data_IF_495464009832
#
_entry.id   IF_495464009832
#
_cell.length_a   1.000
_cell.length_b   1.000
_cell.length_c   1.000
_cell.angle_alpha   90.00
_cell.angle_beta   90.00
_cell.angle_gamma   90.00
#
_symmetry.space_group_name_H-M   'P 1'
#
loop_
_entity.id
_entity.type
_entity.pdbx_description
1 polymer ?
#
# COMPACT_ATOMS: atom_id res chain seq x y z
N UNK A 1 21.72 0.52 -10.47
CA UNK A 1 21.81 0.54 -8.70
C UNK A 1 23.57 0.32 -8.72
N UNK A 2 24.29 1.32 -8.24
CA UNK A 2 25.97 1.25 -7.98
C UNK A 2 25.67 0.02 -6.78
N UNK A 3 27.40 -0.12 -7.33
CA UNK A 3 27.15 -1.35 -6.57
C UNK A 3 28.01 -1.29 -5.23
N UNK A 4 28.33 0.03 -4.24
CA UNK A 4 28.70 0.87 -3.28
C UNK A 4 27.93 0.20 -2.08
N UNK A 5 27.83 -0.57 -1.41
CA UNK A 5 27.45 -1.44 -0.33
C UNK A 5 26.58 -0.16 0.86
N UNK A 6 27.72 1.37 0.20
CA UNK A 6 26.99 3.06 1.58
C UNK A 6 25.95 3.11 0.94
N UNK A 7 25.99 3.16 -0.46
CA UNK A 7 24.89 4.10 -1.86
C UNK A 7 23.38 3.16 -1.04
N UNK A 8 23.68 1.90 -1.26
CA UNK A 8 22.48 1.03 -0.83
C UNK A 8 22.05 1.16 0.49
N UNK A 9 23.03 1.01 1.70
CA UNK A 9 22.55 1.12 2.83
C UNK A 9 21.77 2.79 3.12
N UNK A 10 22.41 3.83 2.73
CA UNK A 10 21.91 5.21 2.83
C UNK A 10 20.57 5.42 2.43
N UNK A 11 19.95 4.20 0.58
CA UNK A 11 19.09 4.71 0.60
C UNK A 11 18.08 3.55 1.08
N UNK A 12 18.52 3.05 2.02
CA UNK A 12 17.48 2.03 2.70
C UNK A 12 16.81 3.20 3.79
N UNK A 13 18.07 3.62 4.32
CA UNK A 13 17.62 4.77 5.69
C UNK A 13 16.75 6.03 4.89
N UNK A 14 16.64 6.18 4.05
CA UNK A 14 15.97 7.22 3.43
C UNK A 14 14.47 6.62 3.08
N UNK A 15 14.57 5.36 2.57
CA UNK A 15 12.99 4.78 2.72
C UNK A 15 12.68 4.44 3.68
N UNK A 16 13.79 3.87 5.15
CA UNK A 16 12.76 4.21 6.61
C UNK A 16 11.93 5.43 6.88
N UNK A 17 13.14 6.54 6.87
CA UNK A 17 12.51 7.43 7.30
C UNK A 17 11.87 8.28 6.22
N UNK A 18 11.53 8.15 4.98
CA UNK A 18 10.37 8.81 3.77
C UNK A 18 9.06 8.22 4.51
N UNK A 19 9.45 6.73 3.82
CA UNK A 19 8.29 6.09 3.68
C UNK A 19 7.33 5.74 5.08
N UNK A 20 8.29 4.93 6.10
CA UNK A 20 8.23 4.62 7.36
C UNK A 20 7.72 5.56 8.24
N UNK A 21 8.69 6.36 8.53
CA UNK A 21 8.13 7.43 9.74
C UNK A 21 7.53 8.70 9.09
N UNK A 22 8.09 9.50 7.71
CA UNK A 22 7.16 10.90 7.69
C UNK A 22 6.10 10.04 7.25
N UNK A 23 5.82 9.27 6.32
CA UNK A 23 4.40 8.66 5.33
C UNK A 23 3.93 7.67 6.44
N UNK A 24 4.33 7.36 7.57
CA UNK A 24 3.29 6.92 8.92
C UNK A 24 2.73 8.22 9.72
N UNK A 25 3.46 9.00 10.14
CA UNK A 25 2.77 9.72 10.59
C UNK A 25 1.97 10.86 9.73
N UNK A 26 2.56 11.19 8.32
CA UNK A 26 1.10 11.71 7.80
C UNK A 26 -0.12 11.05 7.33
N UNK A 27 -0.13 9.20 7.44
CA UNK A 27 -1.09 8.63 6.99
C UNK A 27 -2.32 8.74 8.23
N UNK A 28 -1.45 8.69 9.59
CA UNK A 28 -2.14 9.11 10.94
C UNK A 28 -2.84 10.49 11.19
N UNK A 29 -2.01 11.10 10.91
CA UNK A 29 -2.63 12.78 10.95
C UNK A 29 -3.92 12.74 9.47
N UNK A 30 -3.66 12.59 8.37
CA UNK A 30 -4.72 12.24 7.81
C UNK A 30 -5.70 11.28 7.69
N UNK A 31 -5.72 10.03 8.59
CA UNK A 31 -7.12 9.37 8.59
C UNK A 31 -8.00 9.41 9.73
N UNK A 32 -7.43 10.29 10.76
CA UNK A 32 -8.46 10.37 12.28
C UNK A 32 -9.33 11.63 11.30
N UNK A 33 -8.89 12.80 10.67
CA UNK A 33 -9.49 14.13 10.31
C UNK A 33 -10.55 14.21 9.83
N UNK A 34 -10.45 13.02 8.95
CA UNK A 34 -11.85 12.31 8.22
C UNK A 34 -13.09 11.85 8.30
N UNK A 35 -12.57 11.17 9.03
CA UNK A 35 -13.57 10.18 9.91
C UNK A 35 -14.17 10.58 11.42
N UNK A 36 -13.70 11.67 11.66
CA UNK A 36 -14.53 12.56 13.49
C UNK A 36 -15.10 13.40 12.56
N UNK A 37 -14.85 13.85 11.30
CA UNK A 37 -15.59 14.92 10.87
C UNK A 37 -16.73 14.61 10.17
N UNK A 38 -16.92 13.62 9.82
CA UNK A 38 -18.15 12.83 8.79
C UNK A 38 -18.81 12.19 9.93
N UNK A 39 -18.55 11.84 10.96
CA UNK A 39 -19.49 11.85 12.35
C UNK A 39 -20.12 12.44 12.87
N UNK A 40 -19.29 13.76 12.99
CA UNK A 40 -20.12 15.28 13.16
C UNK A 40 -20.95 15.71 12.08
N UNK A 41 -20.72 15.41 10.49
CA UNK A 41 -21.76 15.89 9.91
C UNK A 41 -22.85 15.08 9.36
N UNK A 42 -22.92 13.80 9.86
CA UNK A 42 -23.89 12.60 9.78
C UNK A 42 -24.03 11.79 11.78
N UNK A 43 -25.00 12.53 12.50
CA UNK A 43 -24.56 12.06 13.63
C UNK A 43 -25.81 11.17 14.21
N UNK A 44 -27.02 11.02 13.09
CA UNK A 44 -27.80 10.33 12.83
C UNK A 44 -27.84 8.67 12.33
N UNK A 45 -26.47 8.49 11.85
CA UNK A 45 -25.83 7.74 10.90
C UNK A 45 -24.29 7.45 11.02
N UNK A 46 -23.50 7.50 12.30
CA UNK A 46 -22.52 7.29 12.59
C UNK A 46 -22.04 6.49 12.01
N UNK A 47 -22.13 5.26 11.96
CA UNK A 47 -21.48 3.88 11.43
C UNK A 47 -21.53 3.78 9.78
N UNK A 48 -22.36 4.66 8.96
CA UNK A 48 -22.63 4.84 7.56
C UNK A 48 -21.57 5.62 7.57
N UNK A 49 -21.99 6.76 8.06
CA UNK A 49 -20.47 7.59 8.02
C UNK A 49 -19.43 7.54 8.18
N UNK A 50 -18.76 6.84 9.46
CA UNK A 50 -17.18 6.28 9.16
C UNK A 50 -17.27 4.83 8.45
N UNK A 51 -17.68 4.08 7.81
CA UNK A 51 -17.93 3.04 6.93
C UNK A 51 -17.59 4.10 5.72
N UNK A 52 -17.86 5.32 5.16
CA UNK A 52 -17.80 6.22 4.05
C UNK A 52 -16.37 6.47 4.31
N UNK A 53 -15.81 7.01 5.39
CA UNK A 53 -14.52 7.66 5.36
C UNK A 53 -13.74 6.63 4.93
N UNK A 54 -13.79 5.38 5.41
CA UNK A 54 -12.64 4.14 5.36
C UNK A 54 -12.58 3.39 4.39
N UNK A 55 -13.83 3.49 4.17
CA UNK A 55 -13.82 2.56 2.65
C UNK A 55 -12.88 3.54 1.30
N UNK A 56 -12.51 4.35 1.81
CA UNK A 56 -11.46 4.92 0.52
C UNK A 56 -10.48 4.71 0.55
N UNK A 57 -9.76 3.66 1.89
CA UNK A 57 -8.95 2.82 2.23
C UNK A 57 -8.72 1.95 0.91
N UNK A 58 -9.91 1.27 0.90
CA UNK A 58 -10.15 -0.13 -0.13
C UNK A 58 -9.91 0.69 -1.56
N UNK A 59 -10.92 1.60 -1.91
CA UNK A 59 -11.12 2.33 -3.45
C UNK A 59 -9.48 2.73 -3.54
N UNK A 60 -9.23 3.47 -2.75
CA UNK A 60 -7.51 4.05 -2.64
C UNK A 60 -6.54 2.84 -3.32
N UNK A 61 -6.71 2.05 -2.87
CA UNK A 61 -6.09 1.14 -2.92
C UNK A 61 -5.92 0.20 -4.60
N UNK A 62 -6.92 -0.15 -4.71
CA UNK A 62 -7.41 -0.24 -6.18
C UNK A 62 -6.91 0.54 -6.99
N UNK A 63 -7.56 1.92 -7.12
CA UNK A 63 -7.03 3.30 -7.87
C UNK A 63 -5.40 3.08 -8.03
N UNK A 64 -4.55 3.27 -6.96
CA UNK A 64 -3.52 3.30 -6.66
C UNK A 64 -2.70 2.08 -7.52
N UNK A 65 -3.47 0.96 -7.26
CA UNK A 65 -2.69 -0.21 -8.37
C UNK A 65 -3.04 -0.09 -9.87
N UNK A 66 -4.18 0.14 -10.34
CA UNK A 66 -3.98 0.60 -11.55
C UNK A 66 -3.05 1.50 -12.14
N UNK A 67 -2.68 2.50 -11.21
CA UNK A 67 -1.97 3.91 -11.72
C UNK A 67 -0.53 3.34 -11.55
N UNK A 68 -0.10 2.70 -10.28
CA UNK A 68 1.12 1.94 -10.58
C UNK A 68 1.56 0.88 -11.37
N UNK A 69 0.82 0.40 -11.92
CA UNK A 69 1.16 -0.77 -12.91
C UNK A 69 1.32 0.25 -13.89
N UNK A 70 0.51 0.96 -14.59
CA UNK A 70 0.52 1.92 -15.84
C UNK A 70 1.88 2.83 -15.90
N UNK A 71 1.73 3.42 -14.60
CA UNK A 71 3.20 4.23 -14.54
C UNK A 71 4.43 3.70 -14.39
N UNK A 72 4.86 2.25 -14.01
CA UNK A 72 5.57 1.37 -13.81
C UNK A 72 6.30 1.18 -15.36
N UNK A 73 5.44 0.68 -16.06
CA UNK A 73 5.56 0.40 -17.58
C UNK A 73 5.55 1.38 -18.35
N UNK A 74 5.42 2.38 -18.21
CA UNK A 74 5.42 3.76 -18.81
C UNK A 74 6.84 4.38 -18.49
N UNK A 75 7.44 4.45 -17.39
CA UNK A 75 8.77 4.32 -17.57
C UNK A 75 10.21 3.37 -17.09
N UNK A 76 9.57 2.38 -17.24
CA UNK A 76 10.49 1.31 -17.52
C UNK A 76 11.18 1.25 -18.46
N UNK A 77 12.34 0.99 -18.43
CA UNK A 77 14.06 0.97 -19.14
C UNK A 77 14.02 -0.57 -19.29
N UNK A 78 13.83 -1.08 -20.14
CA UNK A 78 14.77 -2.03 -20.43
C UNK A 78 16.41 -2.43 -20.47
N UNK A 79 16.58 -3.38 -19.57
CA UNK A 79 18.23 -3.77 -19.32
C UNK A 79 18.89 -3.89 -20.83
N UNK A 80 20.45 -3.92 -20.78
CA UNK A 80 21.01 -3.87 -22.09
C UNK A 80 21.36 -6.04 -21.73
N UNK A 81 20.70 -6.31 -23.14
CA UNK A 81 20.83 -7.52 -23.33
C UNK A 81 21.69 -8.01 -23.91
N UNK A 82 22.62 -8.89 -23.67
CA UNK A 82 23.90 -9.28 -24.11
C UNK A 82 23.77 -10.76 -25.13
N UNK A 83 22.93 -11.56 -24.65
CA UNK A 83 22.72 -12.63 -25.45
C UNK A 83 21.93 -14.07 -24.67
N UNK A 84 22.38 -15.31 -24.96
CA UNK A 84 21.63 -16.37 -24.49
C UNK A 84 22.96 -16.63 -23.76
N UNK A 85 22.50 -17.19 -22.36
CA UNK A 85 23.75 -17.78 -21.45
C UNK A 85 24.33 -18.84 -21.77
N UNK A 86 24.09 -19.80 -22.87
CA UNK A 86 25.13 -20.51 -23.56
C UNK A 86 26.10 -19.87 -24.47
N UNK A 87 25.94 -18.62 -24.98
CA UNK A 87 26.34 -17.67 -26.03
C UNK A 87 27.86 -17.19 -25.09
N UNK A 88 27.77 -16.85 -23.66
CA UNK A 88 28.38 -15.86 -22.86
C UNK A 88 29.17 -16.76 -21.59
N UNK A 89 30.75 -16.53 -21.51
CA UNK A 89 30.89 -17.14 -20.64
C UNK A 89 31.37 -16.20 -19.29
N UNK A 90 30.51 -16.87 -18.16
CA UNK A 90 29.48 -16.14 -17.15
C UNK A 90 30.93 -16.35 -15.85
N UNK A 91 31.40 -15.68 -15.33
CA UNK A 91 32.38 -15.51 -14.40
C UNK A 91 31.60 -15.55 -13.04
N UNK A 92 32.25 -15.97 -11.96
CA UNK A 92 31.07 -15.82 -10.47
C UNK A 92 32.00 -15.47 -9.35
N UNK A 93 32.01 -14.81 -8.80
CA UNK A 93 32.88 -14.10 -7.58
C UNK A 93 31.94 -13.49 -6.72
N UNK A 94 32.57 -14.12 -6.03
CA UNK A 94 30.81 -13.68 -4.47
C UNK A 94 29.82 -13.63 -4.41
N UNK A 95 29.40 -14.48 -5.14
CA UNK A 95 27.75 -14.64 -5.21
C UNK A 95 26.99 -13.93 -6.52
N UNK A 96 28.08 -12.84 -7.28
CA UNK A 96 27.57 -12.52 -8.54
C UNK A 96 28.35 -12.96 -9.98
N UNK A 97 27.73 -12.65 -10.68
CA UNK A 97 28.07 -13.07 -12.21
C UNK A 97 28.27 -12.02 -12.67
N UNK A 98 29.50 -12.33 -13.81
CA UNK A 98 29.97 -11.32 -14.61
C UNK A 98 30.65 -11.52 -15.96
N UNK A 99 30.36 -10.51 -17.36
CA UNK A 99 30.53 -11.12 -18.16
C UNK A 99 32.14 -10.19 -18.99
N UNK A 100 32.99 -10.82 -19.39
CA UNK A 100 34.01 -9.60 -20.01
C UNK A 100 33.52 -9.12 -21.54
N UNK A 101 33.59 -7.84 -21.01
CA UNK A 101 32.93 -7.13 -21.92
C UNK A 101 34.21 -5.88 -22.66
N UNK A 102 34.74 -6.09 -23.56
CA UNK A 102 36.23 -5.36 -24.35
C UNK A 102 37.13 -5.03 -22.82
N UNK A 103 37.49 -6.46 -22.37
CA UNK A 103 38.15 -6.33 -21.68
C UNK A 103 37.93 -5.67 -19.76
N UNK A 104 36.93 -5.51 -20.17
CA UNK A 104 35.96 -5.00 -18.39
C UNK A 104 35.30 -5.92 -18.00
N UNK A 105 35.49 -6.52 -16.43
CA UNK A 105 34.17 -7.50 -16.05
C UNK A 105 33.39 -6.37 -15.45
N UNK A 106 31.85 -6.66 -16.36
CA UNK A 106 30.38 -6.02 -16.05
C UNK A 106 29.64 -7.07 -15.61
N UNK A 107 29.31 -6.30 -14.13
CA UNK A 107 28.59 -7.72 -13.41
C UNK A 107 26.61 -7.77 -14.26
N UNK A 108 26.22 -8.86 -14.18
CA UNK A 108 24.97 -8.79 -14.94
C UNK A 108 24.31 -9.73 -14.44
N UNK A 109 23.20 -9.78 -14.86
CA UNK A 109 22.26 -10.85 -14.34
C UNK A 109 21.31 -11.64 -14.93
N UNK A 110 21.33 -13.40 -14.87
CA UNK A 110 20.61 -14.12 -15.96
C UNK A 110 19.08 -14.25 -15.34
N UNK A 111 18.23 -13.93 -16.28
CA UNK A 111 17.12 -14.52 -16.34
C UNK A 111 16.41 -15.55 -17.19
N UNK A 112 15.75 -16.21 -16.14
CA UNK A 112 15.12 -17.12 -16.59
C UNK A 112 13.72 -16.78 -16.93
N UNK A 113 13.18 -18.46 -17.25
CA UNK A 113 11.55 -18.39 -17.49
C UNK A 113 10.44 -18.45 -16.39
N UNK A 114 11.20 -18.66 -15.55
CA UNK A 114 10.66 -18.52 -13.87
C UNK A 114 10.72 -17.37 -13.27
N UNK A 115 11.31 -16.14 -13.85
CA UNK A 115 11.60 -15.12 -13.43
C UNK A 115 10.34 -13.78 -13.70
N UNK A 116 9.78 -14.56 -15.09
CA UNK A 116 8.85 -14.05 -15.96
C UNK A 116 7.60 -13.50 -14.85
N UNK A 117 7.37 -14.24 -13.78
CA UNK A 117 5.77 -13.84 -13.28
C UNK A 117 6.72 -12.68 -11.97
N UNK A 118 7.64 -12.50 -11.90
CA UNK A 118 8.34 -11.21 -10.94
C UNK A 118 8.86 -9.87 -11.68
N UNK A 119 8.50 -9.76 -13.40
CA UNK A 119 9.28 -8.83 -13.95
C UNK A 119 8.00 -8.14 -14.23
N UNK A 120 8.45 -6.77 -14.51
CA UNK A 120 7.17 -5.85 -14.84
C UNK A 120 6.72 -5.41 -16.65
N UNK A 121 7.65 -5.93 -16.88
CA UNK A 121 7.39 -6.54 -18.87
C UNK A 121 8.24 -7.35 -19.03
N UNK A 122 7.54 -8.60 -19.38
CA UNK A 122 8.49 -10.15 -19.46
C UNK A 122 9.30 -9.51 -20.59
N UNK A 123 10.47 -10.09 -20.79
CA UNK A 123 11.99 -10.10 -21.30
C UNK A 123 12.58 -11.25 -21.67
N UNK A 124 12.97 -11.36 -23.05
CA UNK A 124 13.75 -12.71 -23.11
C UNK A 124 14.64 -13.44 -22.58
N UNK A 125 14.48 -15.01 -22.19
CA UNK A 125 15.57 -15.70 -21.19
C UNK A 125 17.10 -15.12 -21.86
N UNK A 126 18.06 -14.79 -20.46
CA UNK A 126 19.42 -14.58 -21.26
C UNK A 126 20.03 -13.62 -20.37
N UNK A 127 20.99 -12.73 -20.51
CA UNK A 127 22.18 -12.01 -19.85
C UNK A 127 21.84 -11.10 -19.91
N UNK A 128 21.87 -10.03 -19.18
CA UNK A 128 21.39 -8.45 -18.92
C UNK A 128 22.45 -8.01 -18.36
N UNK A 129 23.10 -6.77 -18.63
CA UNK A 129 23.65 -5.72 -18.10
C UNK A 129 22.67 -5.44 -16.65
N UNK A 130 23.94 -5.43 -15.59
CA UNK A 130 22.91 -4.61 -14.17
C UNK A 130 23.14 -3.04 -14.24
N UNK A 131 22.14 -2.39 -13.62
CA UNK A 131 22.53 -1.03 -14.12
C UNK A 131 21.84 -0.10 -14.99
N UNK A 132 21.91 -0.84 -16.01
CA UNK A 132 21.74 -0.33 -17.61
C UNK A 132 19.93 -0.26 -17.61
N UNK A 133 18.96 -0.87 -17.00
CA UNK A 133 18.09 -0.38 -17.04
C UNK A 133 17.59 0.20 -15.67
N UNK A 134 15.98 0.67 -15.47
CA UNK A 134 15.44 1.18 -14.46
C UNK A 134 13.63 0.16 -14.56
N UNK A 135 13.29 0.02 -13.31
CA UNK A 135 12.11 -0.71 -13.39
C UNK A 135 10.93 0.91 -12.90
N UNK A 136 11.34 1.87 -13.23
CA UNK A 136 10.36 3.20 -13.28
C UNK A 136 9.88 3.50 -11.91
N UNK A 137 10.24 2.73 -10.89
CA UNK A 137 10.18 3.25 -9.27
C UNK A 137 9.90 4.33 -9.12
N UNK A 138 11.38 4.96 -9.50
CA UNK A 138 11.41 6.31 -8.66
C UNK A 138 10.46 7.45 -9.35
N UNK A 139 10.83 7.43 -10.62
CA UNK A 139 9.61 8.22 -11.68
C UNK A 139 8.25 8.31 -11.50
N UNK A 140 7.82 6.81 -10.92
CA UNK A 140 6.75 6.32 -10.23
C UNK A 140 6.16 7.09 -8.84
N UNK A 141 7.32 6.60 -8.08
CA UNK A 141 7.04 7.74 -6.61
C UNK A 141 7.04 8.94 -6.70
N UNK A 142 7.46 9.63 -7.91
CA UNK A 142 7.61 11.35 -7.70
C UNK A 142 6.89 11.58 -8.50
N UNK A 143 6.24 10.98 -9.70
CA UNK A 143 4.43 11.41 -10.03
C UNK A 143 3.57 11.25 -8.65
N UNK A 144 3.43 10.21 -8.33
CA UNK A 144 2.32 10.04 -7.48
C UNK A 144 2.15 10.77 -6.45
N UNK A 145 3.42 11.07 -5.96
CA UNK A 145 3.70 11.84 -4.89
C UNK A 145 3.38 13.51 -5.17
N UNK A 146 3.53 13.74 -6.21
CA UNK A 146 3.27 15.30 -6.71
C UNK A 146 1.45 15.57 -7.03
N UNK A 147 0.94 14.13 -7.41
CA UNK A 147 -0.77 14.04 -7.98
C UNK A 147 -0.82 14.09 -6.13
N UNK A 148 -0.32 13.11 -5.37
CA UNK A 148 -1.11 13.06 -3.84
C UNK A 148 -1.05 14.58 -2.97
N UNK A 149 0.19 15.18 -3.13
CA UNK A 149 0.49 16.63 -2.73
C UNK A 149 -0.82 17.26 -2.93
N UNK A 150 -1.17 17.43 -4.72
CA UNK A 150 -1.78 18.41 -4.85
C UNK A 150 -3.48 18.47 -4.61
N UNK A 151 -3.76 17.15 -4.72
CA UNK A 151 -5.36 16.87 -4.78
C UNK A 151 -5.25 16.46 -2.78
N UNK A 152 -4.24 15.90 -2.12
CA UNK A 152 -4.56 16.61 -0.46
C UNK A 152 -4.69 17.89 0.20
N UNK A 153 -3.86 18.97 -0.82
CA UNK A 153 -3.79 20.53 -0.83
C UNK A 153 -5.26 21.00 -0.69
N UNK A 154 -5.57 20.47 -2.23
CA UNK A 154 -7.16 20.48 -2.72
C UNK A 154 -7.93 20.46 -1.71
N UNK A 155 -7.71 19.24 -1.04
CA UNK A 155 -8.76 18.52 -0.37
C UNK A 155 -9.13 19.65 1.15
N UNK A 156 -7.60 19.88 2.04
CA UNK A 156 -7.49 20.38 2.37
C UNK A 156 -8.14 22.02 2.96
N UNK A 157 -7.93 22.14 1.80
CA UNK A 157 -8.66 23.86 1.68
C UNK A 157 -10.46 23.50 1.82
N UNK A 158 -10.84 22.07 1.04
CA UNK A 158 -11.95 22.38 1.50
C UNK A 158 -12.86 22.15 2.20
N UNK A 159 -12.11 21.37 3.10
CA UNK A 159 -12.44 20.78 4.24
C UNK A 159 -13.18 21.64 5.43
N UNK A 160 -14.61 21.05 5.66
CA UNK A 160 -15.24 22.00 7.04
C UNK A 160 -15.85 21.30 7.85
N UNK A 161 -15.49 22.11 8.88
CA UNK A 161 -16.21 20.98 10.08
C UNK A 161 -17.57 22.02 10.27
N UNK A 162 -18.65 21.04 10.78
CA UNK A 162 -19.96 21.56 10.90
C UNK A 162 -20.17 22.67 12.24
N UNK A 163 -20.81 23.61 12.20
CA UNK A 163 -21.51 24.49 13.63
C UNK A 163 -21.43 23.44 14.90
N UNK A 164 -21.15 24.06 16.21
CA UNK A 164 -21.01 23.22 17.31
C UNK A 164 -22.74 22.68 17.48
N UNK A 165 -24.01 23.99 17.34
CA UNK A 165 -25.01 23.59 16.94
C UNK A 165 -25.35 22.49 16.34
N UNK A 166 -24.99 22.07 14.73
CA UNK A 166 -25.65 21.62 13.65
C UNK A 166 -26.13 20.45 13.96
N UNK A 167 -27.73 20.07 13.44
CA UNK A 167 -28.29 19.22 13.13
C UNK A 167 -28.62 18.61 12.20
N UNK A 168 -28.84 17.45 11.46
CA UNK A 168 -30.12 17.17 10.21
C UNK A 168 -31.14 17.88 10.71
N UNK A 169 -32.16 17.78 9.57
CA UNK A 169 -33.52 18.41 9.58
C UNK A 169 -34.32 17.41 9.98
N UNK A 170 -34.95 17.19 10.64
CA UNK A 170 -36.01 16.38 11.27
C UNK A 170 -35.04 15.49 12.62
N UNK A 171 -34.20 15.38 12.41
CA UNK A 171 -33.03 14.57 13.79
C UNK A 171 -33.32 15.04 15.35
N UNK A 172 -33.83 14.38 16.25
CA UNK A 172 -33.44 14.70 17.38
C UNK A 172 -32.94 13.77 18.00
N UNK A 173 -31.72 14.60 18.37
CA UNK A 173 -30.65 13.27 19.56
C UNK A 173 -31.50 12.34 20.74
N UNK A 174 -31.65 11.26 20.57
CA UNK A 174 -32.25 10.26 21.39
C UNK A 174 -32.58 10.60 22.57
N UNK A 175 -33.61 10.21 23.08
CA UNK A 175 -33.43 10.98 24.65
C UNK A 175 -33.57 9.72 25.38
N UNK A 176 -33.59 8.74 25.05
CA UNK A 176 -33.41 7.11 26.30
C UNK A 176 -31.53 6.85 25.97
N UNK A 177 -31.05 7.84 26.45
CA UNK A 177 -29.60 6.96 26.54
C UNK A 177 -29.40 5.64 26.89
N UNK A 178 -30.74 5.27 27.63
CA UNK A 178 -29.89 3.80 28.61
C UNK A 178 -30.17 2.55 27.48
N UNK A 179 -31.04 2.75 26.22
CA UNK A 179 -30.76 1.48 25.50
C UNK A 179 -29.91 0.98 24.17
N UNK A 180 -28.57 2.15 24.22
CA UNK A 180 -27.55 2.49 23.28
C UNK A 180 -26.18 2.61 23.78
N UNK A 181 -25.33 0.93 23.79
CA UNK A 181 -23.98 0.75 24.11
C UNK A 181 -23.08 2.47 24.05
N UNK A 182 -23.57 3.80 24.44
CA UNK A 182 -23.46 4.94 24.45
C UNK A 182 -22.89 4.92 26.15
N UNK A 183 -21.97 4.79 26.47
CA UNK A 183 -21.53 5.14 27.60
C UNK A 183 -21.78 6.71 27.74
N UNK A 184 -21.67 7.00 29.21
CA UNK A 184 -21.85 8.40 30.03
C UNK A 184 -20.72 9.18 30.49
N UNK A 185 -19.81 7.95 30.62
CA UNK A 185 -18.46 7.95 31.52
C UNK A 185 -17.55 8.53 30.32
N UNK A 186 -17.06 10.12 30.02
CA UNK A 186 -16.22 10.24 29.04
C UNK A 186 -15.40 10.29 29.97
N UNK A 187 -13.89 9.95 29.74
CA UNK A 187 -12.59 10.44 30.14
C UNK A 187 -11.87 10.79 29.08
N UNK A 188 -11.17 11.87 29.74
CA UNK A 188 -10.02 13.10 29.13
C UNK A 188 -9.01 12.21 28.56
N UNK A 189 -8.27 12.89 27.57
CA UNK A 189 -7.13 12.09 27.10
C UNK A 189 -6.21 12.39 28.36
N UNK A 190 -5.78 13.10 28.81
CA UNK A 190 -4.82 12.79 29.38
C UNK A 190 -4.50 12.01 30.94
N UNK A 191 -6.37 11.23 30.77
CA UNK A 191 -6.66 10.11 31.93
C UNK A 191 -6.95 8.83 31.02
N UNK A 192 -6.92 8.97 29.67
CA UNK A 192 -7.25 7.82 28.90
C UNK A 192 -6.28 6.85 28.63
N UNK A 193 -4.86 6.97 28.89
CA UNK A 193 -4.29 6.83 28.81
C UNK A 193 -3.37 5.42 30.02
N UNK A 194 -4.41 6.27 31.26
CA UNK A 194 -4.36 5.46 32.64
C UNK A 194 -5.58 4.28 33.16
N UNK A 195 -6.16 3.93 31.54
CA UNK A 195 -7.21 2.98 31.63
C UNK A 195 -6.63 1.98 31.05
N UNK A 196 -7.60 0.51 31.46
CA UNK A 196 -7.16 -0.23 30.91
C UNK A 196 -7.93 -0.77 29.65
N UNK A 197 -8.71 -0.23 29.57
CA UNK A 197 -9.55 0.11 28.55
C UNK A 197 -9.21 0.48 26.70
N UNK A 198 -8.26 1.66 27.03
CA UNK A 198 -7.54 1.97 26.08
C UNK A 198 -6.66 0.86 25.24
N UNK A 199 -6.37 0.50 26.16
CA UNK A 199 -4.98 -0.71 26.09
C UNK A 199 -5.47 -1.78 24.93
N UNK A 200 -6.75 -2.37 25.78
CA UNK A 200 -8.22 -3.04 25.40
C UNK A 200 -8.05 -3.31 23.84
N UNK A 201 -8.61 -1.48 23.76
CA UNK A 201 -8.92 -1.24 22.14
C UNK A 201 -7.92 -1.14 21.50
N UNK A 202 -6.88 -0.86 22.15
CA UNK A 202 -5.53 -0.77 20.98
C UNK A 202 -5.27 -2.12 20.75
N UNK A 203 -4.81 -3.14 21.58
CA UNK A 203 -4.68 -4.78 21.24
C UNK A 203 -5.72 -5.39 20.39
N UNK A 204 -6.96 -5.03 20.62
CA UNK A 204 -7.61 -5.68 19.58
C UNK A 204 -7.52 -4.94 18.09
N UNK A 205 -7.47 -3.43 18.03
CA UNK A 205 -7.14 -3.00 16.60
C UNK A 205 -5.77 -3.43 16.20
N UNK A 206 -5.14 -3.52 16.97
CA UNK A 206 -3.45 -3.95 16.80
C UNK A 206 -3.44 -4.98 15.95
N UNK A 207 -4.00 -6.25 16.78
CA UNK A 207 -3.97 -7.46 16.01
C UNK A 207 -4.94 -7.78 14.84
N UNK A 208 -6.16 -7.03 15.24
CA UNK A 208 -7.32 -7.14 13.55
C UNK A 208 -6.38 -6.64 12.63
N UNK A 209 -5.71 -5.59 13.02
CA UNK A 209 -5.35 -4.25 11.17
C UNK A 209 -4.00 -5.27 10.77
N UNK A 210 -3.43 -5.94 11.58
CA UNK A 210 -1.91 -6.64 11.59
C UNK A 210 -2.33 -8.15 10.90
N UNK A 211 -3.65 -8.71 11.14
CA UNK A 211 -3.67 -9.64 10.35
C UNK A 211 -4.21 -9.30 8.68
N UNK A 212 -5.22 -8.15 8.78
CA UNK A 212 -5.48 -7.61 7.58
C UNK A 212 -4.71 -6.89 6.56
N UNK A 213 -3.10 -6.63 7.19
CA UNK A 213 -2.55 -5.49 6.27
C UNK A 213 -1.36 -6.73 6.20
N UNK A 214 -0.87 -7.61 7.20
CA UNK A 214 0.05 -8.42 7.20
C UNK A 214 -0.18 -9.12 5.66
N UNK A 215 -0.98 -10.07 5.25
CA UNK A 215 -1.87 -10.32 4.47
C UNK A 215 -1.41 -9.68 3.56
N UNK A 216 -2.78 -8.50 3.32
CA UNK A 216 -2.64 -8.18 1.81
C UNK A 216 -1.29 -7.53 1.42
N UNK A 217 -0.71 -6.99 2.46
CA UNK A 217 1.03 -6.67 1.79
C UNK A 217 1.86 -7.52 1.13
N UNK A 218 1.79 -8.65 1.31
CA UNK A 218 2.41 -9.93 0.64
C UNK A 218 1.23 -10.92 -0.08
N UNK A 219 0.89 -10.77 -0.03
CA UNK A 219 -1.05 -11.38 -1.47
C UNK A 219 -0.24 -11.84 -2.43
N UNK A 220 -0.07 -11.22 -3.42
CA UNK A 220 0.72 -11.23 -4.44
C UNK A 220 1.90 -12.22 -4.50
N UNK A 221 2.90 -11.68 -4.05
CA UNK A 221 4.05 -12.65 -4.05
C UNK A 221 3.79 -13.86 -3.40
N UNK A 222 2.64 -13.60 -2.05
CA UNK A 222 2.24 -15.33 -1.67
C UNK A 222 1.37 -16.18 -2.74
N UNK A 223 0.75 -15.44 -3.49
CA UNK A 223 -0.29 -16.34 -4.33
C UNK A 223 0.78 -16.89 -5.27
N UNK A 224 1.48 -16.23 -5.72
CA UNK A 224 2.63 -16.66 -6.46
C UNK A 224 3.68 -17.27 -6.58
N UNK A 225 4.83 -17.12 -5.15
CA UNK A 225 5.53 -18.29 -4.67
C UNK A 225 4.88 -19.62 -4.02
N UNK A 226 3.64 -19.47 -3.88
CA UNK A 226 2.97 -21.07 -3.01
C UNK A 226 2.71 -21.56 -4.48
N UNK A 227 1.65 -21.20 -5.44
CA UNK A 227 0.74 -21.83 -5.78
C UNK A 227 1.19 -21.73 -7.31
N UNK A 228 2.20 -21.09 -7.87
CA UNK A 228 2.59 -20.68 -9.31
C UNK A 228 3.12 -22.65 -9.74
N UNK A 229 4.26 -23.13 -8.57
CA UNK A 229 4.71 -23.99 -8.94
C UNK A 229 4.22 -25.77 -9.36
N UNK A 230 2.49 -25.04 -8.40
CA UNK A 230 1.72 -26.56 -8.59
C UNK A 230 0.44 -26.03 -9.60
N UNK A 231 0.36 -24.75 -9.68
CA UNK A 231 -0.51 -24.74 -10.41
C UNK A 231 -0.39 -23.57 -11.46
N UNK A 232 0.85 -23.92 -12.44
CA UNK A 232 1.66 -22.66 -13.10
C UNK A 232 0.80 -21.90 -14.69
N UNK A 233 -0.56 -23.37 -15.15
CA UNK A 233 -1.38 -22.55 -15.91
C UNK A 233 -2.88 -21.76 -15.18
N UNK A 234 -2.81 -21.76 -14.25
CA UNK A 234 -3.97 -21.03 -13.93
C UNK A 234 -3.63 -19.91 -12.60
N UNK A 235 -2.34 -19.84 -11.91
CA UNK A 235 -1.69 -18.76 -11.31
C UNK A 235 -0.79 -18.17 -11.94
N UNK A 236 -0.98 -17.38 -12.68
CA UNK A 236 -0.14 -16.48 -13.38
C UNK A 236 -0.08 -15.06 -12.61
N UNK A 237 1.05 -13.84 -13.33
CA UNK A 237 0.79 -13.08 -12.91
C UNK A 237 -0.37 -11.74 -12.52
N UNK A 238 -0.98 -12.50 -13.97
CA UNK A 238 -2.31 -11.49 -14.24
C UNK A 238 -3.35 -12.34 -12.82
N UNK A 239 -3.16 -13.37 -12.55
CA UNK A 239 -4.66 -13.87 -11.83
C UNK A 239 -4.07 -12.89 -10.36
N UNK A 240 -2.75 -13.44 -10.25
CA UNK A 240 -2.07 -12.99 -9.20
C UNK A 240 -2.66 -11.58 -8.88
N UNK A 241 -2.52 -10.75 -9.86
CA UNK A 241 -2.93 -9.43 -9.55
C UNK A 241 -4.65 -8.95 -9.55
N UNK A 242 -5.15 -9.86 -10.00
CA UNK A 242 -6.63 -9.88 -10.33
C UNK A 242 -7.06 -9.94 -8.40
N UNK A 243 -6.66 -11.11 -7.68
CA UNK A 243 -6.50 -11.27 -6.49
C UNK A 243 -6.87 -10.65 -5.49
N UNK A 244 -5.40 -9.84 -5.93
CA UNK A 244 -5.36 -8.39 -4.60
C UNK A 244 -6.26 -7.60 -5.11
N UNK A 245 -6.73 -7.08 -6.28
CA UNK A 245 -7.91 -6.45 -6.57
C UNK A 245 -9.21 -7.06 -5.98
N UNK A 246 -9.57 -8.05 -6.20
CA UNK A 246 -10.59 -8.08 -5.56
C UNK A 246 -10.50 -8.51 -3.71
N UNK A 247 -8.96 -8.68 -3.47
CA UNK A 247 -9.23 -8.14 -2.08
C UNK A 247 -9.71 -6.98 -1.55
N UNK A 248 -9.05 -6.18 -2.45
CA UNK A 248 -9.45 -4.37 -2.05
C UNK A 248 -11.22 -3.98 -2.18
N UNK A 249 -11.67 -4.69 -3.25
CA UNK A 249 -13.24 -4.90 -3.49
C UNK A 249 -13.76 -5.09 -2.52
N UNK A 250 -13.61 -6.26 -1.83
CA UNK A 250 -14.00 -6.81 -0.74
C UNK A 250 -13.99 -5.78 0.53
N UNK A 251 -12.81 -5.38 0.79
CA UNK A 251 -12.36 -4.85 1.74
C UNK A 251 -13.23 -3.14 2.02
N UNK A 252 -13.35 -2.54 0.43
CA UNK A 252 -14.17 -1.51 0.66
C UNK A 252 -15.63 -1.72 1.10
N UNK A 253 -16.30 -2.84 0.35
CA UNK A 253 -17.95 -3.14 0.58
C UNK A 253 -18.05 -3.51 2.17
N UNK A 254 -17.08 -4.20 2.20
CA UNK A 254 -16.84 -4.64 3.64
C UNK A 254 -17.15 -3.35 4.82
N UNK A 255 -16.62 -2.43 4.36
CA UNK A 255 -16.35 -1.50 5.66
C UNK A 255 -17.69 -0.65 5.39
N UNK A 256 -18.49 -0.32 4.34
CA UNK A 256 -19.61 0.08 4.08
C UNK A 256 -20.85 -0.75 4.71
N UNK A 257 -20.58 -1.85 4.44
CA UNK A 257 -21.87 -2.83 5.11
C UNK A 257 -21.57 -3.06 6.26
N UNK A 258 -20.94 -3.40 6.97
CA UNK A 258 -20.72 -3.57 8.23
C UNK A 258 -21.02 -2.43 9.40
N UNK A 259 -20.13 -1.40 8.86
CA UNK A 259 -20.50 -0.04 9.78
C UNK A 259 -22.16 0.38 9.54
N UNK A 260 -22.93 0.36 8.32
CA UNK A 260 -23.82 1.12 8.32
C UNK A 260 -25.22 -0.33 9.08
N UNK A 261 -25.07 -1.48 9.24
CA UNK A 261 -25.68 -2.26 10.18
C UNK A 261 -25.36 -1.79 11.44
N UNK A 262 -24.59 -1.36 11.84
CA UNK A 262 -24.01 -0.94 13.23
C UNK A 262 -24.92 0.40 13.72
N UNK A 263 -25.78 1.00 12.75
CA UNK A 263 -26.69 2.10 13.08
C UNK A 263 -27.87 1.67 13.48
#
# INVERSE_FOLDING_TARGET
>A
LSSEPIVLQLGLYLLYLGYGVIGGIGLGLGYVSPVSTLIRWFPDRRGMATGMAIMGFGGGAMIAKLSIDKLLEKFYKAPEYLGEVSSLKLITEAGRRFVEISGNLTEVVVVTANDFAKMIVPSDPGVYIVGTGSSGASETFLFLGIVYFVVMTIAAFSYRVPAENWKPEGWTPPKDATKSMITQNHVHIDQALKTPQFYFLWIVLCFNVTAGIGVIGVAKTMMIEIFTPSLPSIVTASFAGTYVLMISVFNMVGRIFWASMSD
#
